data_IF_137138524538
#
_entry.id   IF_137138524538
#
_cell.length_a   1.000
_cell.length_b   1.000
_cell.length_c   1.000
_cell.angle_alpha   90.00
_cell.angle_beta   90.00
_cell.angle_gamma   90.00
#
_symmetry.space_group_name_H-M   'P 1'
#
loop_
_entity.id
_entity.type
_entity.pdbx_description
1 polymer ?
#
# COMPACT_ATOMS: atom_id res chain seq x y z
N UNK A 1 4.56 10.20 -2.05
CA UNK A 1 5.16 9.72 -1.12
C UNK A 1 5.49 8.07 -1.66
N UNK A 2 5.07 7.68 -2.04
CA UNK A 2 5.55 6.32 -3.26
C UNK A 2 6.98 6.41 -3.32
N UNK A 3 8.01 6.89 -3.98
CA UNK A 3 9.09 7.78 -4.20
C UNK A 3 10.33 7.47 -2.84
N UNK A 4 10.14 7.98 -2.05
CA UNK A 4 10.60 7.97 -0.40
C UNK A 4 10.63 6.71 0.19
N UNK A 5 9.52 5.86 0.17
CA UNK A 5 9.76 4.66 0.93
C UNK A 5 10.49 3.89 0.81
N UNK A 6 10.71 3.44 -0.49
CA UNK A 6 12.47 2.53 -0.44
C UNK A 6 13.61 2.64 -0.17
N UNK A 7 13.31 4.19 -0.47
CA UNK A 7 15.06 5.02 0.53
C UNK A 7 15.31 5.00 1.62
N UNK A 8 13.93 5.43 2.40
CA UNK A 8 13.98 5.36 3.97
C UNK A 8 14.25 4.12 4.32
N UNK A 9 13.71 2.96 3.92
CA UNK A 9 13.86 1.87 4.08
C UNK A 9 15.10 1.21 3.90
N UNK A 10 16.07 1.04 3.24
CA UNK A 10 16.98 1.36 2.75
C UNK A 10 17.60 1.76 3.91
N UNK A 11 17.83 3.25 4.39
CA UNK A 11 18.47 4.04 5.24
C UNK A 11 18.66 3.48 6.61
N UNK A 12 17.43 2.63 7.23
CA UNK A 12 17.71 1.94 8.14
C UNK A 12 18.35 0.51 8.43
N UNK A 13 19.51 0.28 9.55
CA UNK A 13 20.48 -0.33 9.52
C UNK A 13 20.05 -1.51 10.65
N UNK A 14 19.09 -0.86 11.63
CA UNK A 14 18.64 -2.02 12.54
C UNK A 14 17.55 -2.40 12.73
N UNK A 15 16.21 -1.85 12.26
CA UNK A 15 15.03 -1.95 12.27
C UNK A 15 14.53 -3.48 11.33
N UNK A 16 13.66 -4.28 12.30
CA UNK A 16 13.28 -4.90 11.33
C UNK A 16 12.08 -4.37 10.81
N UNK A 17 11.59 -5.26 9.51
CA UNK A 17 10.45 -4.47 8.62
C UNK A 17 9.14 -4.14 9.09
N UNK A 18 8.91 -4.99 10.53
CA UNK A 18 7.47 -4.88 10.76
C UNK A 18 7.59 -3.74 11.65
N UNK A 19 8.54 -3.34 12.40
CA UNK A 19 9.11 -2.17 13.36
C UNK A 19 9.28 -0.89 12.41
N UNK A 20 9.50 -0.87 10.89
CA UNK A 20 9.54 0.31 10.32
C UNK A 20 8.17 0.83 9.93
N UNK A 21 7.63 -0.34 9.58
CA UNK A 21 5.89 -0.79 8.99
C UNK A 21 4.99 -0.16 10.55
N UNK A 22 5.38 -0.76 11.34
CA UNK A 22 4.71 0.15 12.76
C UNK A 22 4.41 1.51 12.54
N UNK A 23 5.54 2.26 13.14
CA UNK A 23 5.86 3.55 13.20
C UNK A 23 5.29 4.44 11.41
N UNK A 24 5.71 4.11 10.65
CA UNK A 24 5.43 4.43 9.29
C UNK A 24 4.00 4.41 9.10
N UNK A 25 2.64 3.54 9.32
CA UNK A 25 1.91 3.17 9.51
C UNK A 25 0.83 4.33 10.18
N UNK A 26 1.49 4.47 11.76
CA UNK A 26 0.94 4.81 12.52
C UNK A 26 0.83 6.62 12.43
N UNK A 27 1.90 7.16 11.93
CA UNK A 27 2.34 8.21 11.86
C UNK A 27 1.75 8.73 10.52
N UNK A 28 1.57 7.91 9.15
CA UNK A 28 0.19 8.16 8.26
C UNK A 28 -1.34 9.01 9.19
N UNK A 29 -1.26 7.68 9.76
CA UNK A 29 -2.78 7.62 10.52
C UNK A 29 -2.99 8.59 11.63
N UNK A 30 -1.92 9.33 12.32
CA UNK A 30 -2.15 10.43 13.17
C UNK A 30 -2.16 11.88 11.79
N UNK A 31 -1.38 11.87 10.89
CA UNK A 31 -0.99 12.99 10.06
C UNK A 31 -2.62 12.90 9.75
N UNK A 32 -2.86 12.05 8.80
CA UNK A 32 -4.00 11.93 8.25
C UNK A 32 -5.34 12.46 9.15
N UNK A 33 -5.35 11.51 10.47
CA UNK A 33 -6.26 12.15 11.07
C UNK A 33 -6.20 13.43 11.75
N UNK A 34 -5.02 14.29 11.98
CA UNK A 34 -4.95 16.08 11.75
C UNK A 34 -5.37 16.72 10.96
N UNK A 35 -5.24 16.16 9.87
CA UNK A 35 -5.79 16.99 8.57
C UNK A 35 -6.96 17.27 8.71
N UNK A 36 -7.93 16.01 8.91
CA UNK A 36 -8.93 16.24 9.25
C UNK A 36 -9.93 16.81 10.11
N UNK A 37 -8.67 16.33 11.02
CA UNK A 37 -9.13 17.87 12.44
C UNK A 37 -8.80 19.13 11.84
N UNK A 38 -7.74 19.56 11.35
CA UNK A 38 -8.11 21.00 10.70
C UNK A 38 -8.67 21.20 10.01
N UNK A 39 -9.38 20.32 8.87
CA UNK A 39 -10.28 20.50 8.30
C UNK A 39 -11.69 20.26 8.97
N UNK A 40 -11.79 20.81 10.68
CA UNK A 40 -13.02 20.97 10.89
C UNK A 40 -13.75 20.33 11.25
N UNK A 41 -13.43 19.24 10.93
CA UNK A 41 -14.02 17.57 11.07
C UNK A 41 -13.45 16.77 11.71
N UNK A 42 -14.13 15.54 13.02
CA UNK A 42 -13.79 14.56 13.25
C UNK A 42 -13.60 13.20 12.65
N UNK A 43 -12.54 12.95 12.78
CA UNK A 43 -12.06 11.38 12.15
C UNK A 43 -12.66 10.48 12.37
N UNK A 44 -13.40 10.58 13.39
CA UNK A 44 -14.54 9.39 14.10
C UNK A 44 -15.58 9.79 12.59
N UNK A 45 -16.25 10.87 12.86
CA UNK A 45 -17.03 10.72 11.80
C UNK A 45 -17.10 10.92 10.56
N UNK A 46 -15.91 11.58 9.91
CA UNK A 46 -15.58 11.44 8.40
C UNK A 46 -15.46 9.64 8.60
N UNK A 47 -14.86 8.78 9.12
CA UNK A 47 -14.87 6.85 9.29
C UNK A 47 -16.10 6.58 8.82
N UNK A 48 -17.68 7.32 9.85
CA UNK A 48 -18.81 6.89 9.71
C UNK A 48 -19.34 7.41 8.44
N UNK A 49 -19.46 8.31 7.93
CA UNK A 49 -19.82 9.25 6.69
C UNK A 49 -19.24 8.40 5.46
N UNK A 50 -18.11 8.18 6.15
CA UNK A 50 -17.31 7.33 4.78
C UNK A 50 -18.22 5.52 4.17
N UNK A 51 -18.72 5.38 4.99
CA UNK A 51 -19.32 4.29 4.77
C UNK A 51 -18.69 2.79 4.43
N UNK A 52 -19.02 1.50 4.43
CA UNK A 52 -18.45 0.78 4.63
C UNK A 52 -17.54 0.08 3.03
N UNK A 53 -17.87 0.79 1.94
CA UNK A 53 -17.01 0.52 0.83
C UNK A 53 -15.68 1.64 0.61
N UNK A 54 -15.79 2.57 1.82
CA UNK A 54 -14.49 3.18 1.63
C UNK A 54 -13.88 2.65 3.48
N UNK A 55 -14.41 1.95 3.89
CA UNK A 55 -13.51 1.13 5.25
C UNK A 55 -12.81 0.03 4.87
N UNK A 56 -13.52 -0.55 3.91
CA UNK A 56 -12.84 -1.83 3.56
C UNK A 56 -11.98 -1.08 1.92
N UNK A 57 -11.98 0.03 1.45
CA UNK A 57 -10.83 0.86 0.64
C UNK A 57 -9.73 1.14 1.65
N UNK A 58 -9.19 1.50 3.01
CA UNK A 58 -8.96 1.80 3.78
C UNK A 58 -8.33 0.27 4.63
N UNK A 59 -9.26 -0.55 4.91
CA UNK A 59 -8.44 -1.98 4.94
C UNK A 59 -7.47 -2.45 3.74
N UNK A 60 -7.85 -2.43 2.61
CA UNK A 60 -6.84 -2.83 1.57
C UNK A 60 -5.56 -1.98 1.39
N UNK A 61 -5.66 -0.58 1.88
CA UNK A 61 -4.79 -0.18 1.61
C UNK A 61 -3.72 -0.34 2.91
N UNK A 62 -4.55 -0.49 3.86
CA UNK A 62 -3.35 -1.30 5.15
C UNK A 62 -2.76 -2.55 4.87
N UNK A 63 -3.30 -3.26 3.81
CA UNK A 63 -2.95 -4.76 3.78
C UNK A 63 -1.68 -4.62 2.62
N UNK A 64 -2.06 -3.35 1.82
CA UNK A 64 -0.68 -2.92 0.62
C UNK A 64 0.29 -2.51 1.22
N UNK A 65 0.13 -1.95 2.01
CA UNK A 65 1.37 -1.03 2.89
C UNK A 65 1.91 -2.37 3.48
N UNK A 66 1.58 -3.34 4.42
CA UNK A 66 2.38 -4.76 4.60
C UNK A 66 2.63 -5.78 3.80
N UNK A 67 1.90 -5.90 2.82
CA UNK A 67 2.53 -6.72 1.53
C UNK A 67 3.85 -6.21 1.07
N UNK A 68 3.59 -4.51 0.86
CA UNK A 68 4.92 -3.88 -0.10
C UNK A 68 6.06 -3.97 1.11
N UNK A 69 6.03 -3.90 2.44
CA UNK A 69 7.61 -3.87 3.25
C UNK A 69 7.59 -5.24 3.11
N UNK A 70 7.45 -6.37 3.37
CA UNK A 70 7.64 -7.70 3.32
C UNK A 70 8.13 -8.13 2.10
N UNK A 71 7.01 -7.36 1.19
CA UNK A 71 7.43 -7.83 -0.20
C UNK A 71 9.57 -7.39 -0.67
N UNK A 72 9.95 -5.76 0.06
CA UNK A 72 10.71 -5.07 0.17
C UNK A 72 11.95 -6.21 0.82
N UNK A 73 11.73 -6.79 1.85
CA UNK A 73 12.68 -7.41 2.50
C UNK A 73 13.31 -8.79 1.82
N UNK A 74 12.21 -9.54 0.52
CA UNK A 74 12.74 -10.27 -0.02
C UNK A 74 13.22 -9.98 -1.39
N UNK A 75 12.96 -9.22 -1.99
CA UNK A 75 13.06 -8.53 -3.44
C UNK A 75 13.15 -7.25 -3.77
N UNK A 76 13.88 -7.04 -5.03
CA UNK A 76 14.33 -5.72 -4.63
C UNK A 76 13.53 -4.42 -5.01
N UNK A 77 13.36 -3.23 -4.75
CA UNK A 77 12.58 -2.54 -4.70
C UNK A 77 12.09 -1.87 -6.16
N UNK A 78 13.27 -1.88 -6.87
CA UNK A 78 13.50 -1.66 -7.92
C UNK A 78 12.18 -2.65 -8.85
N UNK A 79 11.82 -4.17 -8.96
CA UNK A 79 11.30 -4.94 -9.04
C UNK A 79 10.36 -4.55 -8.73
N UNK A 80 9.95 -4.34 -7.52
CA UNK A 80 8.15 -4.13 -6.88
C UNK A 80 7.73 -2.92 -7.60
N UNK A 81 8.90 -1.86 -7.86
CA UNK A 81 8.30 -0.54 -8.57
C UNK A 81 7.32 -0.44 -9.89
N UNK A 82 8.83 -1.46 -10.68
CA UNK A 82 8.10 -1.84 -11.73
C UNK A 82 6.80 -2.41 -12.36
N UNK A 83 6.79 -3.64 -11.65
CA UNK A 83 5.73 -4.05 -11.38
C UNK A 83 4.27 -2.93 -10.71
N UNK A 84 4.42 -2.27 -10.49
CA UNK A 84 3.43 -1.51 -9.48
C UNK A 84 3.29 -0.60 -10.68
N UNK A 85 3.74 -0.12 -12.06
CA UNK A 85 3.34 0.58 -12.84
C UNK A 85 2.33 -0.59 -14.06
N UNK A 86 2.12 -1.68 -13.56
CA UNK A 86 0.91 -2.04 -14.15
C UNK A 86 -0.36 -2.39 -13.19
N UNK A 87 -0.52 -1.69 -12.12
CA UNK A 87 -1.66 -0.94 -11.54
C UNK A 87 -2.46 -0.68 -12.54
N UNK A 88 -2.47 0.15 -13.30
CA UNK A 88 -3.91 0.80 -13.88
C UNK A 88 -4.72 -0.27 -14.74
N UNK A 89 -3.60 -1.55 -15.07
CA UNK A 89 -3.82 -2.82 -15.98
C UNK A 89 -5.29 -3.77 -14.79
N UNK A 90 -4.63 -3.91 -13.33
CA UNK A 90 -5.33 -4.45 -12.38
C UNK A 90 -6.74 -3.17 -11.96
N UNK A 91 -6.52 -2.06 -12.09
CA UNK A 91 -7.98 -0.68 -11.61
C UNK A 91 -9.03 -1.20 -13.12
N UNK A 92 -8.26 -1.50 -14.39
CA UNK A 92 -8.93 -1.37 -15.24
C UNK A 92 -9.71 -2.75 -15.50
N UNK A 93 -9.45 -3.74 -14.54
CA UNK A 93 -10.02 -4.96 -15.07
C UNK A 93 -11.33 -5.24 -13.65
N UNK A 94 -10.84 -4.40 -12.29
CA UNK A 94 -11.69 -4.41 -11.63
C UNK A 94 -12.71 -3.54 -11.68
N UNK A 95 -12.18 -2.58 -12.66
CA UNK A 95 -13.36 -1.25 -12.80
C UNK A 95 -13.99 -2.22 -13.55
N UNK A 96 -13.82 -2.59 -14.44
CA UNK A 96 -14.76 -3.70 -15.28
C UNK A 96 -15.27 -4.73 -14.69
N UNK A 97 -15.39 -5.34 -13.71
CA UNK A 97 -15.90 -6.46 -12.64
C UNK A 97 -16.39 -5.78 -11.98
N UNK A 98 -16.67 -4.87 -10.95
CA UNK A 98 -16.91 -3.78 -9.91
C UNK A 98 -17.94 -2.63 -10.58
N UNK A 99 -17.95 -2.22 -11.28
CA UNK A 99 -18.20 -1.35 -11.88
C UNK A 99 -19.26 -1.34 -13.45
N UNK A 100 -19.16 -2.77 -13.92
CA UNK A 100 -19.83 -2.83 -15.50
C UNK A 100 -18.95 -1.46 -16.09
N UNK A 101 -17.66 -0.68 -16.01
CA UNK A 101 -17.39 -0.43 -17.23
C UNK A 101 -17.07 -1.38 -18.30
N UNK A 102 -17.34 -0.66 -19.59
CA UNK A 102 -17.11 -1.48 -20.71
C UNK A 102 -14.77 -0.77 -21.26
N UNK A 103 -14.28 -1.68 -21.33
CA UNK A 103 -12.94 -1.67 -21.68
C UNK A 103 -12.50 -1.39 -22.68
N UNK A 104 -12.61 0.00 -23.41
CA UNK A 104 -12.62 -0.22 -24.83
C UNK A 104 -11.17 -0.92 -25.54
N UNK A 105 -11.28 -1.67 -26.65
CA UNK A 105 -10.31 -2.48 -27.62
C UNK A 105 -9.31 -1.61 -27.34
N UNK A 106 -8.76 -0.41 -27.63
CA UNK A 106 -7.24 -0.14 -27.40
C UNK A 106 -7.00 -0.50 -26.06
N UNK A 107 -7.34 -0.08 -25.07
CA UNK A 107 -7.21 -0.09 -23.51
C UNK A 107 -6.94 -1.69 -23.62
N UNK A 108 -7.42 -2.78 -24.33
CA UNK A 108 -7.57 -4.22 -24.01
C UNK A 108 -6.07 -4.51 -24.93
N UNK A 109 -5.76 -3.50 -25.83
CA UNK A 109 -4.08 -3.96 -26.43
C UNK A 109 -3.44 -3.31 -25.48
N UNK A 110 -3.31 -2.57 -25.19
CA UNK A 110 -2.09 -1.40 -24.22
C UNK A 110 -1.61 -2.56 -22.85
N UNK A 111 -3.11 -3.07 -22.36
CA UNK A 111 -3.06 -3.81 -21.48
C UNK A 111 -2.20 -5.64 -21.64
N UNK A 112 -2.63 -6.25 -22.97
CA UNK A 112 -2.03 -7.36 -23.40
C UNK A 112 -0.18 -6.73 -23.66
N UNK A 113 0.00 -5.68 -23.90
CA UNK A 113 1.35 -5.57 -24.25
C UNK A 113 2.46 -5.31 -22.85
N UNK A 114 1.41 -4.94 -21.85
CA UNK A 114 1.85 -4.53 -20.39
C UNK A 114 2.15 -5.84 -19.80
N UNK A 115 1.01 -6.65 -20.47
CA UNK A 115 1.28 -8.18 -19.95
C UNK A 115 2.76 -8.85 -20.01
N UNK A 116 3.17 -8.61 -21.67
CA UNK A 116 3.94 -9.07 -21.59
C UNK A 116 5.30 -8.45 -21.04
N UNK A 117 5.48 -7.38 -20.96
CA UNK A 117 6.30 -6.25 -19.93
C UNK A 117 6.43 -7.41 -18.56
N UNK A 118 5.60 -7.44 -18.16
CA UNK A 118 5.91 -8.16 -16.87
C UNK A 118 6.16 -9.62 -16.76
N UNK A 119 5.63 -10.15 -18.01
CA UNK A 119 6.14 -11.70 -17.75
C UNK A 119 7.52 -12.06 -18.66
N UNK A 120 8.04 -10.56 -19.15
CA UNK A 120 10.05 -10.65 -19.24
C UNK A 120 10.53 -10.50 -18.20
N UNK A 121 10.02 -9.33 -17.37
CA UNK A 121 10.82 -8.81 -16.26
C UNK A 121 10.55 -10.20 -15.03
N UNK A 122 9.46 -10.68 -14.89
CA UNK A 122 9.06 -11.89 -13.85
C UNK A 122 9.93 -13.03 -14.36
N UNK A 123 10.02 -13.16 -15.73
CA UNK A 123 10.91 -14.73 -16.68
C UNK A 123 12.27 -14.20 -16.19
N UNK A 124 13.04 -12.86 -15.74
CA UNK A 124 14.31 -12.64 -15.83
C UNK A 124 14.96 -12.63 -14.14
N UNK A 125 14.00 -12.69 -13.39
CA UNK A 125 13.90 -13.36 -11.60
C UNK A 125 14.19 -14.54 -11.73
N UNK A 126 13.41 -15.35 -12.40
CA UNK A 126 13.08 -16.85 -12.59
C UNK A 126 14.34 -17.42 -12.69
N UNK A 127 15.03 -17.49 -11.32
CA UNK A 127 16.67 -18.18 -11.35
C UNK A 127 17.21 -17.81 -10.25
N UNK A 128 16.96 -16.56 -9.52
CA UNK A 128 17.95 -15.87 -8.43
C UNK A 128 16.88 -15.29 -7.20
N UNK A 129 15.34 -14.97 -7.52
CA UNK A 129 14.79 -14.68 -6.10
C UNK A 129 13.77 -15.17 -5.57
N UNK A 130 13.20 -14.74 -4.10
CA UNK A 130 12.58 -15.50 -3.54
C UNK A 130 11.29 -15.40 -3.94
N UNK A 131 10.72 -16.87 -4.26
CA UNK A 131 9.72 -16.99 -5.20
C UNK A 131 8.25 -16.14 -4.11
N UNK A 132 8.63 -16.16 -3.05
CA UNK A 132 7.58 -15.19 -1.77
C UNK A 132 7.55 -13.91 -2.10
N UNK A 133 8.83 -13.70 -2.21
CA UNK A 133 8.71 -11.68 -2.62
C UNK A 133 8.39 -12.01 -4.11
N UNK A 134 8.17 -12.46 -4.91
CA UNK A 134 7.98 -12.38 -6.27
C UNK A 134 6.34 -12.33 -6.20
N UNK A 135 5.89 -13.35 -5.48
CA UNK A 135 4.20 -13.58 -5.46
C UNK A 135 3.73 -12.02 -4.72
N UNK A 136 4.28 -11.90 -3.72
CA UNK A 136 3.53 -10.64 -2.87
C UNK A 136 3.89 -9.50 -3.93
N UNK A 137 5.42 -9.36 -4.47
CA UNK A 137 5.02 -8.04 -5.61
C UNK A 137 4.16 -8.10 -6.64
N UNK A 138 3.93 -9.38 -7.16
CA UNK A 138 2.38 -9.10 -8.31
C UNK A 138 1.36 -9.04 -7.38
N UNK A 139 1.27 -9.52 -5.77
CA UNK A 139 0.09 -9.07 -5.52
C UNK A 139 -0.72 -7.84 -5.55
N UNK A 140 0.74 -7.05 -5.09
CA UNK A 140 0.64 -5.23 -5.19
C UNK A 140 -0.37 -4.59 -5.75
N UNK A 141 0.58 -4.49 -7.91
CA UNK A 141 -0.36 -3.82 -8.69
C UNK A 141 -1.84 -4.85 -8.05
N UNK A 142 -2.16 -5.88 -8.08
CA UNK A 142 -4.09 -5.99 -7.67
C UNK A 142 -4.55 -5.37 -6.88
N UNK A 143 -3.77 -5.26 -5.53
CA UNK A 143 -4.22 -4.58 -4.49
C UNK A 143 -4.57 -3.16 -4.80
N UNK A 144 -3.48 -2.72 -5.34
CA UNK A 144 -3.76 -0.88 -5.56
C UNK A 144 -4.63 -0.40 -6.57
N UNK A 145 -4.81 -1.47 -7.83
CA UNK A 145 -6.13 -0.91 -8.52
C UNK A 145 -7.16 -1.54 -8.17
N UNK A 146 -7.44 -2.56 -7.38
CA UNK A 146 -8.77 -2.63 -6.56
C UNK A 146 -9.40 -1.57 -5.51
N UNK A 147 -7.82 -1.35 -4.62
CA UNK A 147 -8.00 0.29 -3.89
C UNK A 147 -8.68 1.18 -4.71
N UNK A 148 -8.33 1.71 -5.80
CA UNK A 148 -8.77 2.99 -7.26
C UNK A 148 -9.86 3.03 -7.51
N UNK A 149 -10.13 1.48 -7.79
CA UNK A 149 -11.93 0.98 -7.96
C UNK A 149 -12.86 1.61 -7.05
N UNK A 150 -12.37 0.41 -5.91
CA UNK A 150 -12.98 0.98 -4.71
C UNK A 150 -13.52 2.17 -4.31
N UNK A 151 -12.35 3.43 -4.08
CA UNK A 151 -12.72 4.97 -3.80
C UNK A 151 -13.47 5.37 -4.90
N UNK A 152 -13.43 5.20 -6.11
CA UNK A 152 -14.07 5.69 -7.35
C UNK A 152 -15.38 5.16 -7.20
N UNK A 153 -15.41 4.00 -7.23
CA UNK A 153 -16.81 3.70 -6.87
C UNK A 153 -18.06 4.16 -5.95
N UNK A 154 -16.90 4.91 -4.63
CA UNK A 154 -17.83 5.77 -3.56
C UNK A 154 -16.86 6.64 -3.11
N UNK A 155 -16.75 7.75 -3.76
CA UNK A 155 -15.90 8.88 -3.21
C UNK A 155 -16.71 9.31 -1.83
N UNK A 156 -15.29 9.79 -1.05
CA UNK A 156 -15.21 10.00 0.35
C UNK A 156 -15.69 11.54 0.17
N UNK A 157 -16.58 11.92 1.30
CA UNK A 157 -16.68 13.46 1.68
C UNK A 157 -15.46 13.71 2.04
N UNK A 158 -14.66 13.01 2.92
CA UNK A 158 -13.40 13.36 3.31
C UNK A 158 -12.41 11.90 2.66
N UNK A 159 -11.88 12.61 1.31
CA UNK A 159 -10.24 12.09 0.96
C UNK A 159 -9.65 11.25 1.64
N UNK A 160 -9.49 12.20 3.21
CA UNK A 160 -8.26 11.60 4.19
C UNK A 160 -9.10 10.01 5.17
N UNK A 161 -10.21 10.21 4.54
CA UNK A 161 -10.62 9.12 5.50
C UNK A 161 -10.36 7.46 5.09
N UNK A 162 -9.72 6.89 3.68
CA UNK A 162 -9.45 6.12 3.67
C UNK A 162 -8.16 5.81 4.48
N UNK A 163 -7.13 6.72 4.55
CA UNK A 163 -5.76 6.80 5.09
C UNK A 163 -5.49 6.28 6.38
N UNK A 164 -6.86 7.61 6.85
CA UNK A 164 -6.42 7.49 8.76
C UNK A 164 -6.72 5.74 8.82
N UNK A 165 -8.23 5.32 8.56
CA UNK A 165 -8.19 3.65 8.33
C UNK A 165 -7.18 2.81 7.83
N UNK A 166 -6.37 3.21 6.62
CA UNK A 166 -5.30 2.13 6.42
C UNK A 166 -4.20 2.40 7.33
N UNK A 167 -3.67 3.41 7.87
CA UNK A 167 -3.19 3.96 9.11
C UNK A 167 -2.72 3.23 10.36
N UNK A 168 -3.96 2.95 11.19
CA UNK A 168 -4.30 2.59 11.75
C UNK A 168 -4.23 0.92 11.83
N UNK A 169 -5.09 0.66 10.78
CA UNK A 169 -4.97 -0.44 10.40
C UNK A 169 -3.66 -1.59 10.46
N UNK A 170 -2.59 -0.80 9.13
CA UNK A 170 -1.43 -1.23 9.36
C UNK A 170 -0.69 -1.47 10.45
N UNK A 171 -0.61 -0.44 11.14
CA UNK A 171 0.06 -0.04 12.58
C UNK A 171 -0.78 -1.30 13.84
N UNK A 172 -1.82 -1.39 13.90
CA UNK A 172 -2.46 -2.68 14.61
C UNK A 172 -1.50 -3.80 14.21
N UNK A 173 -1.79 -4.27 12.66
CA UNK A 173 -0.98 -5.47 12.09
C UNK A 173 0.27 -5.46 12.45
N UNK A 174 1.16 -3.99 12.45
CA UNK A 174 2.41 -4.47 12.49
C UNK A 174 2.95 -4.93 13.46
N UNK A 175 1.77 -3.84 14.89
CA UNK A 175 2.38 -3.96 16.11
C UNK A 175 1.94 -5.39 16.48
N UNK A 176 0.67 -6.02 16.13
CA UNK A 176 0.69 -7.20 16.53
C UNK A 176 1.52 -8.62 15.83
N UNK A 177 2.08 -8.53 15.13
CA UNK A 177 3.38 -9.18 14.31
C UNK A 177 4.54 -8.86 15.31
N UNK A 178 4.92 -7.75 15.51
CA UNK A 178 6.18 -6.82 15.98
C UNK A 178 6.36 -7.35 17.72
N UNK A 179 4.77 -7.28 18.16
CA UNK A 179 4.64 -8.36 19.68
C UNK A 179 4.51 -9.39 19.79
N UNK A 180 4.62 -10.22 18.97
CA UNK A 180 4.72 -12.02 18.64
C UNK A 180 6.26 -12.46 17.97
N UNK A 181 7.11 -11.35 17.77
CA UNK A 181 8.43 -11.68 17.16
C UNK A 181 9.40 -10.54 17.91
N UNK A 182 10.25 -9.51 17.54
CA UNK A 182 11.53 -9.13 18.05
C UNK A 182 11.37 -7.96 19.58
N UNK A 183 10.09 -7.89 19.60
CA UNK A 183 9.73 -6.39 20.81
C UNK A 183 9.56 -5.16 19.55
N UNK A 184 9.16 -3.85 20.66
CA UNK A 184 8.90 -2.55 19.99
C UNK A 184 9.89 -1.83 20.28
N UNK A 185 11.16 -2.35 20.70
CA UNK A 185 12.19 -1.45 21.37
C UNK A 185 13.17 -0.86 19.84
N UNK A 186 13.00 0.36 19.82
CA UNK A 186 13.82 0.98 18.23
C UNK A 186 14.34 2.26 19.02
N UNK A 187 16.02 2.25 18.45
CA UNK A 187 16.75 3.57 19.12
C UNK A 187 15.69 4.79 17.93
N UNK A 188 15.73 6.04 18.58
CA UNK A 188 15.05 7.07 18.68
C UNK A 188 15.41 7.89 17.07
N UNK A 189 16.73 7.07 16.09
CA UNK A 189 17.00 7.47 14.86
C UNK A 189 15.81 7.00 13.96
N UNK A 190 15.50 5.75 14.47
CA UNK A 190 14.83 4.70 13.48
C UNK A 190 13.05 5.25 13.61
N UNK A 191 13.14 5.91 14.86
CA UNK A 191 11.77 5.95 14.79
C UNK A 191 11.01 7.94 13.97
N UNK A 192 12.36 8.51 13.83
CA UNK A 192 12.89 9.50 13.39
C UNK A 192 12.26 9.23 11.88
N UNK A 193 12.94 8.57 11.16
CA UNK A 193 13.16 7.37 9.77
C UNK A 193 11.52 6.90 9.42
N UNK A 194 10.89 6.45 10.33
CA UNK A 194 9.44 6.48 10.51
C UNK A 194 8.24 7.58 10.50
N UNK A 195 8.42 8.70 10.66
CA UNK A 195 7.77 9.68 10.75
C UNK A 195 8.18 10.46 9.80
N UNK A 196 9.59 10.32 9.12
CA UNK A 196 9.67 11.16 7.69
C UNK A 196 9.09 10.06 6.43
N UNK A 197 9.44 8.82 6.84
CA UNK A 197 8.64 7.69 6.20
C UNK A 197 6.91 8.12 5.80
N UNK A 198 6.34 8.52 6.98
CA UNK A 198 4.91 8.55 7.38
C UNK A 198 3.72 10.08 6.79
N UNK A 199 5.19 10.36 7.35
CA UNK A 199 4.72 12.48 7.10
C UNK A 199 4.58 12.62 5.60
#
# INVERSE_FOLDING_TARGET
MFSFGPLTFRAVVEANEWQYLFHRALWTGVVAGLVIVLGGRTPVRAIRAAGLRQLLAGLLLGALFGIFVVALSRVTAAFILLLQCTSPFYAALMARLFLGERVGRRTVLAMSAAAVGVLVMVGGNFGGGDPLGIGLALLLPVCLGSYTVLVRSSPAEDPGAPTVVAGFFAALVAGTISLFGPGLVLPARDVLMGFVGGG
#
